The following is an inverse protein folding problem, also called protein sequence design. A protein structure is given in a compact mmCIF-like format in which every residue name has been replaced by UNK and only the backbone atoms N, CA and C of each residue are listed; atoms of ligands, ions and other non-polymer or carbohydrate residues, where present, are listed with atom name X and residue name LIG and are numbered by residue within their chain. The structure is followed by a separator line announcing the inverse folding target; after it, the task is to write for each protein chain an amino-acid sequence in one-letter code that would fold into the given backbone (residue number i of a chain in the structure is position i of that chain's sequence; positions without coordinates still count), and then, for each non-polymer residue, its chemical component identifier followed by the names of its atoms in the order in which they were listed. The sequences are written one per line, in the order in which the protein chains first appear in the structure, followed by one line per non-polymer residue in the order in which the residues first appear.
data_IF_857728766721
#
_entry.id   IF_857728766721
#
_cell.length_a   1.000
_cell.length_b   1.000
_cell.length_c   1.000
_cell.angle_alpha   90.00
_cell.angle_beta   90.00
_cell.angle_gamma   90.00
#
_symmetry.space_group_name_H-M   'P 1'
#
loop_
_entity.id
_entity.type
_entity.pdbx_description
1 polymer ?
#
# COMPACT_ATOMS: atom_id res chain seq x y z
N UNK A 1 -64.27 -2.63 -0.74
CA UNK A 1 -64.69 -3.55 -0.94
C UNK A 1 -65.01 -4.18 0.65
N UNK A 2 -66.88 -3.87 1.37
CA UNK A 2 -68.02 -4.18 2.14
C UNK A 2 -67.48 -4.01 3.04
N UNK A 3 -68.16 -2.97 3.84
CA UNK A 3 -69.45 -2.83 5.07
C UNK A 3 -68.76 -3.54 6.41
N UNK A 4 -69.55 -3.38 7.26
CA UNK A 4 -69.51 -3.79 9.10
C UNK A 4 -70.72 -4.15 9.85
N UNK A 5 -70.73 -4.82 10.88
CA UNK A 5 -71.91 -5.08 11.33
C UNK A 5 -71.89 -5.60 12.61
N UNK A 6 -71.87 -4.73 14.07
CA UNK A 6 -73.26 -5.08 15.08
C UNK A 6 -73.45 -6.16 16.00
N UNK A 7 -74.25 -6.13 16.67
CA UNK A 7 -74.94 -5.49 17.63
C UNK A 7 -74.98 -5.67 19.13
N UNK A 8 -75.49 -4.71 20.40
CA UNK A 8 -76.18 -4.83 21.13
C UNK A 8 -77.26 -6.23 22.23
N UNK A 9 -77.06 -5.81 23.54
CA UNK A 9 -78.74 -5.65 24.02
C UNK A 9 -78.25 -6.37 25.70
N UNK A 10 -78.98 -5.50 26.62
CA UNK A 10 -80.21 -5.06 27.15
C UNK A 10 -80.89 -6.14 27.25
N UNK A 11 -81.41 -6.43 28.71
CA UNK A 11 -82.66 -6.77 29.57
C UNK A 11 -82.54 -7.02 31.07
N UNK A 12 -82.97 -5.98 31.67
CA UNK A 12 -84.70 -5.95 32.18
C UNK A 12 -85.04 -6.96 33.52
N UNK A 13 -84.66 -6.62 34.54
CA UNK A 13 -85.81 -7.16 35.60
C UNK A 13 -87.21 -7.32 34.80
N UNK A 14 -88.33 -8.04 35.49
CA UNK A 14 -88.71 -8.07 37.40
C UNK A 14 -89.33 -9.33 37.72
N UNK A 15 -90.63 -8.89 38.95
CA UNK A 15 -90.01 -9.23 40.32
C UNK A 15 -90.97 -10.40 40.69
N UNK A 16 -91.13 -11.13 42.07
CA UNK A 16 -92.46 -11.55 42.70
C UNK A 16 -92.63 -11.67 44.55
N UNK A 17 -93.77 -11.41 44.85
CA UNK A 17 -93.69 -10.83 46.19
C UNK A 17 -94.79 -12.03 46.30
N UNK A 18 -94.25 -12.91 47.67
CA UNK A 18 -95.42 -12.29 49.27
C UNK A 18 -94.67 -13.18 50.25
N UNK A 19 -95.25 -12.70 51.17
CA UNK A 19 -94.51 -13.55 52.64
C UNK A 19 -95.81 -14.40 53.44
N UNK A 20 -96.29 -13.87 54.65
CA UNK A 20 -95.26 -14.07 56.17
C UNK A 20 -95.62 -15.75 56.73
N UNK A 21 -94.77 -15.12 58.17
CA UNK A 21 -95.44 -15.65 59.16
C UNK A 21 -94.40 -16.54 60.40
N UNK A 22 -94.17 -15.73 61.27
CA UNK A 22 -94.05 -16.36 62.83
C UNK A 22 -92.36 -16.71 63.52
N UNK A 23 -91.37 -16.94 63.90
CA UNK A 23 -91.91 -16.49 65.42
C UNK A 23 -90.92 -16.40 66.10
N UNK A 24 -90.99 -15.59 67.18
CA UNK A 24 -90.34 -14.92 68.49
C UNK A 24 -89.36 -15.95 68.39
N UNK A 25 -88.06 -15.93 68.83
CA UNK A 25 -86.94 -16.21 70.11
C UNK A 25 -85.69 -15.77 70.10
N UNK A 26 -85.00 -14.84 71.34
CA UNK A 26 -83.61 -15.35 71.32
C UNK A 26 -83.10 -14.33 71.38
N UNK A 27 -82.88 -13.75 72.77
CA UNK A 27 -82.24 -12.58 72.81
C UNK A 27 -80.48 -13.20 73.61
N UNK A 28 -79.72 -13.76 73.71
CA UNK A 28 -78.44 -14.76 73.36
C UNK A 28 -77.61 -14.78 72.67
N UNK A 29 -78.48 -14.35 71.22
CA UNK A 29 -77.18 -14.33 70.42
C UNK A 29 -76.63 -13.11 69.98
N UNK A 30 -76.40 -11.97 70.28
CA UNK A 30 -76.09 -10.50 70.15
C UNK A 30 -74.80 -10.69 70.94
N UNK A 31 -74.07 -10.95 71.72
CA UNK A 31 -72.24 -11.08 72.21
C UNK A 31 -71.84 -12.32 71.35
N UNK A 32 -72.37 -12.93 71.53
CA UNK A 32 -72.14 -14.36 70.30
C UNK A 32 -71.80 -13.38 69.06
N UNK A 33 -72.39 -12.71 68.22
CA UNK A 33 -72.54 -12.20 66.74
C UNK A 33 -71.85 -11.05 67.16
N UNK A 34 -71.25 -10.54 67.97
CA UNK A 34 -70.46 -9.46 68.62
C UNK A 34 -68.93 -9.64 68.13
N UNK A 35 -68.74 -11.10 69.10
CA UNK A 35 -67.57 -11.62 69.34
C UNK A 35 -67.07 -12.18 68.49
N UNK A 36 -67.78 -13.21 67.46
CA UNK A 36 -67.53 -13.73 66.22
C UNK A 36 -67.43 -12.45 65.19
N UNK A 37 -68.14 -11.25 65.20
CA UNK A 37 -68.12 -9.98 64.17
C UNK A 37 -66.54 -9.47 64.43
N UNK A 38 -65.82 -8.79 65.71
CA UNK A 38 -65.09 -8.35 66.09
C UNK A 38 -63.98 -9.64 65.96
N UNK A 39 -64.08 -10.93 66.27
CA UNK A 39 -62.72 -11.97 65.80
C UNK A 39 -62.66 -12.24 64.28
N UNK A 40 -63.58 -12.24 63.41
CA UNK A 40 -63.56 -12.06 62.21
C UNK A 40 -63.29 -10.93 61.94
N UNK A 41 -63.78 -9.83 61.81
CA UNK A 41 -62.65 -8.70 61.35
C UNK A 41 -61.55 -8.35 61.66
N UNK A 42 -61.06 -9.29 62.88
CA UNK A 42 -59.64 -9.04 63.54
C UNK A 42 -58.93 -9.91 62.98
N UNK A 43 -59.04 -11.05 62.19
CA UNK A 43 -58.75 -12.26 61.44
C UNK A 43 -58.66 -11.84 59.94
N UNK A 44 -59.68 -11.03 59.81
CA UNK A 44 -59.66 -10.48 58.49
C UNK A 44 -58.61 -9.76 57.87
N UNK A 45 -58.14 -8.93 58.88
CA UNK A 45 -57.00 -7.52 59.51
C UNK A 45 -55.54 -8.70 59.82
N UNK A 46 -55.85 -10.03 60.32
CA UNK A 46 -54.18 -10.18 60.34
C UNK A 46 -53.60 -11.31 58.90
N UNK A 47 -54.65 -11.73 58.36
CA UNK A 47 -54.27 -12.46 57.26
C UNK A 47 -54.43 -11.98 56.08
N UNK A 48 -52.99 -11.66 55.52
CA UNK A 48 -52.85 -11.12 53.97
C UNK A 48 -52.59 -12.61 53.39
N UNK A 49 -53.15 -12.08 51.95
CA UNK A 49 -53.03 -13.27 50.61
C UNK A 49 -52.31 -12.24 49.65
N UNK A 50 -51.18 -12.31 49.01
CA UNK A 50 -50.50 -11.64 48.09
C UNK A 50 -50.19 -12.13 46.93
N UNK A 51 -50.44 -11.69 45.64
CA UNK A 51 -49.59 -12.99 44.49
C UNK A 51 -48.18 -12.77 44.07
N UNK A 52 -47.89 -13.51 43.41
CA UNK A 52 -46.33 -13.86 42.72
C UNK A 52 -45.85 -12.36 42.22
N UNK A 53 -46.78 -11.40 42.49
CA UNK A 53 -46.26 -10.09 41.65
C UNK A 53 -46.45 -9.22 42.95
N UNK A 54 -46.60 -9.35 43.95
CA UNK A 54 -47.14 -8.63 45.23
C UNK A 54 -46.01 -8.93 46.26
N UNK A 55 -45.77 -7.37 47.09
CA UNK A 55 -45.34 -7.83 48.00
C UNK A 55 -45.82 -7.18 49.14
N UNK A 56 -45.81 -7.42 50.25
CA UNK A 56 -46.30 -7.12 51.94
C UNK A 56 -45.56 -6.33 52.39
N UNK A 57 -45.38 -4.58 52.77
CA UNK A 57 -44.75 -4.51 53.47
C UNK A 57 -45.18 -4.11 54.48
N UNK A 58 -44.99 -4.30 55.86
CA UNK A 58 -45.23 -4.48 57.16
C UNK A 58 -44.50 -3.34 57.70
N UNK A 59 -45.16 -1.80 57.94
CA UNK A 59 -44.32 -1.68 59.18
C UNK A 59 -44.57 -1.30 60.25
N UNK A 60 -43.72 -1.55 61.09
CA UNK A 60 -43.32 -1.99 62.50
C UNK A 60 -43.51 -1.11 63.57
N UNK A 61 -42.97 -0.67 64.57
CA UNK A 61 -42.73 0.36 65.34
C UNK A 61 -41.45 0.81 65.32
N UNK A 62 -40.31 -0.26 65.19
CA UNK A 62 -39.25 0.14 64.91
C UNK A 62 -38.37 0.46 63.74
N UNK A 63 -38.94 -1.12 62.71
CA UNK A 63 -37.87 -0.93 61.60
C UNK A 63 -39.50 -1.49 60.60
N UNK A 64 -39.13 -1.60 59.27
CA UNK A 64 -40.45 -2.22 58.08
C UNK A 64 -39.44 -3.26 57.55
N UNK A 65 -40.51 -4.64 57.58
CA UNK A 65 -40.23 -5.72 56.81
C UNK A 65 -41.20 -5.71 55.31
N UNK A 66 -40.64 -6.78 54.44
CA UNK A 66 -41.27 -6.69 53.65
C UNK A 66 -41.24 -8.55 53.46
N UNK A 67 -41.95 -9.29 53.11
CA UNK A 67 -42.36 -10.61 52.70
C UNK A 67 -42.81 -10.50 51.00
N UNK A 68 -41.92 -11.40 50.01
CA UNK A 68 -42.11 -11.12 48.63
C UNK A 68 -43.44 -12.61 48.47
N UNK A 69 -43.57 -11.94 47.17
CA UNK A 69 -45.12 -13.39 46.73
C UNK A 69 -44.11 -14.24 46.36
N UNK A 70 -45.07 -15.22 45.93
CA UNK A 70 -46.40 -16.11 46.47
C UNK A 70 -46.92 -16.29 48.04
N UNK A 71 -47.85 -15.76 48.52
CA UNK A 71 -47.66 -16.56 49.77
C UNK A 71 -48.99 -15.79 50.74
N UNK A 72 -49.22 -15.94 51.97
CA UNK A 72 -49.70 -16.00 53.15
C UNK A 72 -49.14 -16.13 53.96
N UNK A 73 -49.18 -14.67 54.52
CA UNK A 73 -48.68 -13.96 56.21
C UNK A 73 -49.69 -13.64 56.98
N UNK A 74 -49.78 -14.21 58.14
CA UNK A 74 -50.57 -13.67 59.30
C UNK A 74 -49.74 -12.51 60.44
N UNK A 75 -50.29 -11.76 60.36
CA UNK A 75 -49.30 -10.24 61.55
C UNK A 75 -50.40 -10.33 62.62
N UNK A 76 -49.85 -9.90 63.93
CA UNK A 76 -50.57 -10.19 64.70
C UNK A 76 -51.00 -8.47 64.61
N UNK A 77 -52.23 -8.45 64.96
CA UNK A 77 -52.84 -6.91 64.82
C UNK A 77 -52.42 -5.65 65.28
N UNK A 78 -51.67 -6.14 66.63
CA UNK A 78 -50.95 -5.01 67.62
C UNK A 78 -48.83 -4.61 67.52
N UNK A 79 -48.77 -5.86 66.37
CA UNK A 79 -47.10 -5.77 65.88
C UNK A 79 -46.46 -4.79 65.30
N UNK A 80 -47.81 -3.98 64.37
CA UNK A 80 -47.40 -3.18 63.15
C UNK A 80 -48.44 -1.82 63.47
N UNK A 81 -48.10 -1.19 62.50
CA UNK A 81 -48.22 -0.11 62.10
C UNK A 81 -49.16 0.31 61.09
N UNK A 82 -48.73 -0.18 60.22
CA UNK A 82 -49.35 0.23 58.71
C UNK A 82 -48.99 -1.18 57.52
N UNK A 83 -50.03 -1.77 56.85
CA UNK A 83 -49.16 -2.99 56.02
C UNK A 83 -49.78 -2.20 54.88
N UNK A 84 -48.68 -1.96 53.79
CA UNK A 84 -49.52 -2.02 52.23
C UNK A 84 -49.13 -3.08 51.59
N UNK A 85 -49.80 -3.63 50.70
CA UNK A 85 -49.13 -4.43 49.60
C UNK A 85 -48.80 -3.24 48.65
N UNK A 86 -47.73 -3.80 47.47
CA UNK A 86 -46.98 -3.00 47.00
C UNK A 86 -46.89 -4.01 45.38
N UNK A 87 -46.76 -4.35 44.33
CA UNK A 87 -46.48 -4.50 42.80
C UNK A 87 -45.10 -4.84 43.28
N UNK A 88 -44.46 -5.41 42.52
CA UNK A 88 -43.05 -5.70 42.09
C UNK A 88 -42.82 -5.07 41.00
N UNK A 89 -41.82 -4.66 40.55
CA UNK A 89 -41.69 -4.12 39.32
C UNK A 89 -41.14 -5.03 38.14
N UNK A 90 -41.63 -5.53 37.16
CA UNK A 90 -41.13 -6.34 36.29
C UNK A 90 -40.51 -5.32 35.25
N UNK A 91 -39.06 -6.01 35.05
CA UNK A 91 -38.05 -5.43 34.57
C UNK A 91 -38.23 -6.13 33.27
N UNK A 92 -38.17 -5.71 32.24
CA UNK A 92 -37.91 -6.22 30.88
C UNK A 92 -36.12 -6.52 30.58
N UNK A 93 -35.74 -7.27 29.38
CA UNK A 93 -34.62 -7.35 29.24
C UNK A 93 -33.46 -6.37 28.90
N UNK A 94 -33.96 -5.24 28.72
CA UNK A 94 -33.39 -4.25 27.94
C UNK A 94 -33.34 -3.01 29.50
N UNK A 95 -34.25 -3.25 30.26
CA UNK A 95 -34.86 -2.34 31.68
C UNK A 95 -33.49 -2.37 32.38
N UNK A 96 -33.22 -1.54 33.03
CA UNK A 96 -33.15 -1.26 34.80
C UNK A 96 -33.49 0.01 35.71
N UNK A 97 -33.16 -0.34 36.70
CA UNK A 97 -33.80 0.68 37.41
C UNK A 97 -33.01 1.17 39.02
N UNK A 98 -32.72 2.24 38.48
CA UNK A 98 -31.58 2.85 39.96
C UNK A 98 -32.55 2.64 40.91
N UNK A 99 -31.82 1.88 42.21
CA UNK A 99 -32.72 1.92 43.39
C UNK A 99 -32.04 2.65 44.59
N UNK A 100 -32.67 3.14 45.19
CA UNK A 100 -31.53 3.90 46.26
C UNK A 100 -32.74 3.23 47.85
N UNK A 101 -31.58 3.08 48.74
CA UNK A 101 -31.96 3.24 49.53
C UNK A 101 -32.23 4.50 50.44
N UNK A 102 -33.62 4.68 51.34
CA UNK A 102 -33.73 5.72 51.90
C UNK A 102 -33.24 5.61 53.09
N UNK A 103 -32.66 4.92 53.77
CA UNK A 103 -31.96 4.91 55.13
C UNK A 103 -30.72 4.78 55.16
N UNK A 104 -29.73 4.46 54.61
CA UNK A 104 -28.50 4.37 54.41
C UNK A 104 -28.10 5.71 53.10
N UNK A 105 -29.17 6.22 52.13
CA UNK A 105 -28.76 6.79 50.65
C UNK A 105 -28.06 5.74 49.76
N UNK A 106 -27.82 4.60 49.74
CA UNK A 106 -26.80 3.63 49.05
C UNK A 106 -27.91 3.61 47.91
N UNK A 107 -27.06 3.43 46.61
CA UNK A 107 -27.45 3.79 45.47
C UNK A 107 -27.10 2.06 44.39
N UNK A 108 -28.23 1.38 43.92
CA UNK A 108 -27.78 -0.05 43.01
C UNK A 108 -28.41 0.07 41.72
N UNK A 109 -27.76 -0.39 40.87
CA UNK A 109 -28.76 -0.62 39.61
C UNK A 109 -29.02 -1.94 39.55
N UNK A 110 -30.55 -2.27 39.37
CA UNK A 110 -30.99 -3.61 39.39
C UNK A 110 -31.28 -3.22 37.82
N UNK A 111 -30.94 -4.71 37.06
CA UNK A 111 -31.07 -5.05 35.73
C UNK A 111 -32.21 -5.83 35.16
N UNK A 112 -33.36 -5.78 34.24
CA UNK A 112 -33.51 -7.34 34.29
C UNK A 112 -32.77 -8.18 33.26
N UNK A 113 -33.53 -9.15 32.61
CA UNK A 113 -35.08 -9.57 33.03
C UNK A 113 -35.10 -10.50 34.65
N UNK A 114 -36.13 -9.15 35.44
CA UNK A 114 -36.56 -10.36 36.48
C UNK A 114 -37.62 -9.11 37.18
N UNK A 115 -38.40 -10.11 37.87
CA UNK A 115 -39.50 -9.15 38.76
C UNK A 115 -38.69 -8.73 40.23
N UNK A 116 -38.65 -7.81 40.13
CA UNK A 116 -37.68 -6.88 40.98
C UNK A 116 -38.61 -5.91 42.27
N UNK A 117 -38.23 -7.47 43.34
CA UNK A 117 -39.12 -6.62 44.48
C UNK A 117 -37.77 -5.47 45.43
N UNK A 118 -38.56 -4.74 45.99
CA UNK A 118 -38.10 -3.56 46.69
C UNK A 118 -38.06 -3.90 48.00
N UNK A 119 -36.19 -3.65 48.52
CA UNK A 119 -36.29 -3.46 49.81
C UNK A 119 -37.31 -2.93 51.03
N UNK A 120 -37.40 -3.09 52.27
CA UNK A 120 -37.81 -2.12 52.71
C UNK A 120 -37.79 -0.74 52.84
N UNK A 121 -36.62 -0.24 52.81
CA UNK A 121 -36.38 1.31 52.65
C UNK A 121 -35.67 1.43 51.47
N UNK A 122 -36.39 0.86 50.28
CA UNK A 122 -35.88 1.01 48.97
C UNK A 122 -36.87 1.80 48.24
N UNK A 123 -36.25 2.79 47.03
CA UNK A 123 -37.50 3.56 46.60
C UNK A 123 -36.36 3.73 45.18
N UNK A 124 -37.18 3.29 44.13
CA UNK A 124 -36.96 3.54 42.61
C UNK A 124 -36.82 4.91 42.18
N UNK A 125 -35.62 5.75 41.96
CA UNK A 125 -35.14 6.72 41.78
C UNK A 125 -35.31 7.33 39.85
N UNK A 126 -35.02 5.93 39.62
CA UNK A 126 -34.60 6.56 37.62
C UNK A 126 -35.28 5.12 37.54
N UNK A 127 -35.60 5.00 36.11
CA UNK A 127 -35.87 4.14 35.28
C UNK A 127 -35.05 4.12 33.83
N UNK A 128 -34.20 3.30 33.62
CA UNK A 128 -33.58 3.28 32.19
C UNK A 128 -33.40 2.27 31.29
N UNK A 129 -33.11 2.63 29.84
CA UNK A 129 -33.27 1.23 29.61
C UNK A 129 -31.71 1.39 28.98
N UNK A 130 -30.75 -0.10 28.77
CA UNK A 130 -29.99 -0.47 28.57
C UNK A 130 -29.16 -0.12 27.14
N UNK A 131 -27.75 0.26 27.03
CA UNK A 131 -27.63 0.68 25.50
C UNK A 131 -27.02 -1.05 24.77
N UNK A 132 -28.09 -1.37 23.75
CA UNK A 132 -27.58 -2.41 22.68
C UNK A 132 -26.63 -2.10 22.17
N UNK A 133 -25.51 -2.90 22.28
CA UNK A 133 -23.97 -2.39 21.07
C UNK A 133 -24.15 -3.92 20.24
N UNK A 134 -24.36 -3.84 19.12
CA UNK A 134 -23.96 -4.66 18.05
C UNK A 134 -22.51 -4.73 17.47
N UNK A 135 -22.12 -5.75 17.10
CA UNK A 135 -20.81 -6.21 16.78
C UNK A 135 -19.58 -5.64 16.21
N UNK A 136 -20.59 -3.80 15.84
CA UNK A 136 -19.76 -2.86 14.90
C UNK A 136 -20.06 -1.92 15.55
N UNK A 137 -20.59 -1.80 16.95
CA UNK A 137 -21.00 -0.64 17.87
C UNK A 137 -20.25 -0.77 19.33
N UNK A 138 -19.62 0.43 19.79
CA UNK A 138 -19.27 0.38 21.07
C UNK A 138 -20.05 1.43 21.99
N UNK A 139 -19.87 1.04 23.46
CA UNK A 139 -20.06 2.30 24.22
C UNK A 139 -19.13 2.76 25.01
N UNK A 140 -18.72 3.99 24.70
CA UNK A 140 -17.78 4.71 25.86
C UNK A 140 -18.09 5.06 26.90
N UNK A 141 -17.76 4.29 27.94
CA UNK A 141 -18.39 4.41 29.48
C UNK A 141 -17.07 5.07 30.20
N UNK A 142 -18.16 6.45 30.75
CA UNK A 142 -17.12 7.76 31.38
C UNK A 142 -17.71 7.80 32.98
N UNK A 143 -16.69 7.61 34.07
CA UNK A 143 -17.58 7.37 35.30
C UNK A 143 -17.03 9.14 35.42
N UNK A 144 -18.12 10.10 36.14
CA UNK A 144 -18.28 11.48 35.91
C UNK A 144 -17.51 11.75 37.52
N UNK A 145 -17.18 10.91 38.36
CA UNK A 145 -16.43 11.29 39.51
C UNK A 145 -14.82 11.13 38.94
N UNK A 146 -14.67 9.77 39.00
CA UNK A 146 -13.26 10.45 38.46
C UNK A 146 -12.74 10.08 37.39
N UNK A 147 -13.28 10.52 36.19
CA UNK A 147 -13.02 11.12 34.91
C UNK A 147 -12.54 9.57 34.29
N UNK A 148 -12.52 8.60 34.81
CA UNK A 148 -11.91 7.37 34.45
C UNK A 148 -13.03 7.19 33.24
N UNK A 149 -12.16 6.76 31.82
CA UNK A 149 -12.83 6.16 30.50
C UNK A 149 -12.93 4.35 30.00
N UNK A 150 -13.82 4.03 29.92
CA UNK A 150 -13.27 2.66 29.76
C UNK A 150 -14.55 2.18 28.25
N UNK A 151 -14.11 0.81 27.71
CA UNK A 151 -15.39 0.83 26.60
C UNK A 151 -15.63 -0.61 26.69
N UNK A 152 -16.87 -0.74 26.56
CA UNK A 152 -17.57 -1.89 25.91
C UNK A 152 -17.89 -2.23 24.76
N UNK A 153 -17.42 -3.07 24.41
CA UNK A 153 -17.78 -3.87 23.05
C UNK A 153 -18.71 -4.80 22.80
N UNK A 154 -18.91 -4.95 21.86
CA UNK A 154 -20.51 -5.56 21.47
C UNK A 154 -20.09 -6.84 20.24
N UNK A 155 -20.80 -7.76 20.33
CA UNK A 155 -22.34 -7.67 20.48
C UNK A 155 -22.46 -7.88 22.13
N UNK A 156 -23.41 -6.92 22.99
CA UNK A 156 -23.39 -6.92 23.77
C UNK A 156 -24.59 -5.87 24.83
N UNK A 157 -25.25 -5.85 25.85
CA UNK A 157 -26.18 -5.16 26.96
C UNK A 157 -25.24 -4.16 27.44
N UNK A 158 -24.86 -3.01 27.93
CA UNK A 158 -24.54 -2.36 28.13
C UNK A 158 -25.56 -1.76 29.03
N UNK A 159 -24.94 -1.81 30.14
CA UNK A 159 -25.49 -1.07 31.69
C UNK A 159 -25.03 -0.50 32.61
N UNK A 160 -25.12 0.44 33.14
CA UNK A 160 -24.26 1.60 34.07
C UNK A 160 -24.03 0.28 35.16
N UNK A 161 -22.67 0.18 35.85
CA UNK A 161 -22.75 -0.11 37.22
C UNK A 161 -22.62 0.27 38.45
N UNK A 162 -22.65 1.90 38.19
CA UNK A 162 -23.35 2.56 39.26
C UNK A 162 -23.63 4.12 38.62
N UNK A 163 -24.04 5.24 39.49
CA UNK A 163 -25.20 6.01 39.45
C UNK A 163 -24.18 7.05 38.77
N UNK A 164 -22.40 7.38 38.74
CA UNK A 164 -22.27 8.34 38.28
C UNK A 164 -21.59 7.33 36.81
N UNK A 165 -21.60 6.30 36.44
CA UNK A 165 -21.18 5.91 35.05
C UNK A 165 -22.24 6.79 34.15
N UNK A 166 -21.41 7.16 33.05
CA UNK A 166 -22.73 8.07 31.43
C UNK A 166 -21.86 6.86 30.55
N UNK A 167 -22.64 6.57 29.43
CA UNK A 167 -22.40 5.86 28.56
C UNK A 167 -22.54 6.33 27.15
N UNK A 168 -21.52 6.46 26.39
CA UNK A 168 -22.27 7.35 24.56
C UNK A 168 -21.79 6.22 24.16
N UNK A 169 -22.87 5.90 23.42
CA UNK A 169 -22.62 4.91 21.67
C UNK A 169 -21.48 5.52 20.95
N UNK A 170 -20.82 5.31 20.62
CA UNK A 170 -19.76 5.32 19.86
C UNK A 170 -19.95 4.22 18.09
N UNK A 171 -19.33 4.22 17.05
CA UNK A 171 -19.35 3.41 16.31
C UNK A 171 -18.09 3.09 16.00
N UNK A 172 -17.44 1.30 15.41
CA UNK A 172 -16.76 0.60 15.46
C UNK A 172 -16.17 1.08 13.90
N UNK A 173 -14.62 0.85 13.68
CA UNK A 173 -14.55 1.41 12.32
C UNK A 173 -13.81 -0.01 11.91
N UNK A 174 -15.07 -0.65 10.38
CA UNK A 174 -14.44 -1.67 10.03
C UNK A 174 -13.22 -1.46 8.92
N UNK A 175 -12.46 -2.15 8.64
CA UNK A 175 -11.04 -2.45 8.34
C UNK A 175 -10.85 -3.83 7.33
N UNK A 176 -11.54 -3.22 6.07
CA UNK A 176 -11.17 -4.46 5.26
C UNK A 176 -9.52 -4.34 5.04
N UNK A 177 -9.24 -5.79 4.10
CA UNK A 177 -7.81 -6.16 3.99
C UNK A 177 -7.11 -5.07 2.89
N UNK A 178 -7.66 -4.23 2.86
CA UNK A 178 -7.03 -2.77 1.92
C UNK A 178 -6.89 -1.58 2.49
N UNK A 179 -7.50 -1.59 4.04
CA UNK A 179 -7.93 -0.91 4.77
C UNK A 179 -6.82 -0.40 6.01
N UNK A 180 -6.51 0.86 6.63
CA UNK A 180 -5.88 0.90 7.65
C UNK A 180 -6.80 2.02 8.56
N UNK A 181 -6.44 1.73 10.13
CA UNK A 181 -6.68 3.13 10.86
C UNK A 181 -5.75 3.96 11.24
N UNK A 182 -5.37 5.17 10.94
CA UNK A 182 -4.53 6.06 11.97
C UNK A 182 -4.70 6.04 13.76
N UNK A 183 -4.25 5.64 14.63
CA UNK A 183 -4.30 5.99 15.06
C UNK A 183 -4.01 6.77 16.34
N UNK A 184 -4.33 7.60 16.62
CA UNK A 184 -3.61 8.72 17.23
C UNK A 184 -3.92 8.83 19.24
N UNK A 185 -3.10 8.59 20.12
CA UNK A 185 -3.54 8.87 21.13
C UNK A 185 -3.72 10.32 21.71
N UNK A 186 -4.40 10.51 22.22
CA UNK A 186 -4.88 11.60 22.39
C UNK A 186 -4.20 12.96 23.80
N UNK A 187 -3.62 11.65 24.64
CA UNK A 187 -2.62 12.34 25.98
C UNK A 187 -1.25 12.07 25.45
N UNK A 188 -1.06 11.13 24.82
CA UNK A 188 0.50 10.79 24.58
C UNK A 188 1.24 11.11 23.21
N UNK A 189 -0.19 11.94 23.06
CA UNK A 189 0.56 12.24 21.06
C UNK A 189 0.98 10.89 20.23
N UNK A 190 0.88 9.97 20.68
CA UNK A 190 1.72 8.59 20.71
C UNK A 190 0.80 8.12 19.14
N UNK A 191 1.40 8.29 17.93
CA UNK A 191 0.80 7.58 16.43
C UNK A 191 0.90 5.76 16.27
N UNK A 192 -0.36 4.92 16.00
CA UNK A 192 0.30 3.78 15.42
C UNK A 192 -0.58 3.55 13.94
N UNK A 193 -0.48 2.25 13.53
CA UNK A 193 -1.46 2.13 12.38
C UNK A 193 -2.10 0.78 12.81
N UNK A 194 -3.09 0.72 12.36
CA UNK A 194 -3.93 -0.95 12.38
C UNK A 194 -4.30 -1.37 11.20
N UNK A 195 -3.86 -2.39 11.04
CA UNK A 195 -4.16 -2.92 9.30
C UNK A 195 -4.96 -3.99 9.72
N UNK A 196 -6.15 -3.67 8.29
CA UNK A 196 -7.56 -4.80 8.37
C UNK A 196 -7.11 -6.37 7.91
N UNK A 197 -7.76 -7.38 7.89
CA UNK A 197 -8.71 -7.38 8.17
C UNK A 197 -9.58 -7.22 9.43
N UNK A 198 -10.03 -5.93 10.05
CA UNK A 198 -10.32 -6.32 11.65
C UNK A 198 -11.46 -5.35 12.14
N UNK A 199 -11.91 -5.52 12.78
CA UNK A 199 -12.75 -4.34 13.73
C UNK A 199 -12.26 -3.18 14.63
N UNK A 200 -11.84 -2.31 13.81
CA UNK A 200 -11.38 -1.34 15.54
C UNK A 200 -11.91 -0.79 16.17
N UNK A 201 -11.82 -0.53 17.66
CA UNK A 201 -12.79 0.36 18.77
C UNK A 201 -11.55 0.92 19.27
N UNK A 202 -11.87 2.18 19.30
CA UNK A 202 -10.98 3.50 19.88
C UNK A 202 -10.42 3.12 21.27
N UNK A 203 -9.83 2.86 21.91
CA UNK A 203 -9.84 3.46 23.35
C UNK A 203 -9.89 5.26 23.89
N UNK A 204 -9.87 4.46 25.38
CA UNK A 204 -10.40 5.41 25.72
C UNK A 204 -10.37 7.16 25.70
N UNK A 205 -8.60 7.34 25.04
CA UNK A 205 -8.40 8.56 24.96
C UNK A 205 -7.62 8.31 23.46
N UNK A 206 -8.10 7.66 22.42
CA UNK A 206 -8.03 7.40 21.47
C UNK A 206 -8.39 7.86 20.06
N UNK A 207 -8.03 8.45 18.71
CA UNK A 207 -8.92 9.13 17.69
C UNK A 207 -8.12 8.18 16.59
N UNK A 208 -9.04 7.48 15.78
CA UNK A 208 -8.70 6.68 14.51
C UNK A 208 -9.20 7.48 13.62
N UNK A 209 -8.37 7.57 12.61
CA UNK A 209 -8.89 8.29 11.21
C UNK A 209 -8.16 6.79 10.35
N UNK A 210 -9.50 6.57 9.57
CA UNK A 210 -9.83 5.64 8.29
C UNK A 210 -9.19 6.16 6.88
N UNK A 211 -7.82 4.81 6.69
CA UNK A 211 -7.61 5.70 5.16
C UNK A 211 -7.92 4.04 4.61
N UNK A 212 -7.72 4.37 2.98
CA UNK A 212 -7.08 3.24 2.34
C UNK A 212 -5.38 2.84 2.35
N UNK A 213 -5.40 1.67 1.81
CA UNK A 213 -3.93 1.47 1.85
C UNK A 213 -3.60 1.44 0.63
N UNK A 214 -2.39 2.17 0.14
CA UNK A 214 -1.91 2.24 -1.40
C UNK A 214 -1.79 0.68 -2.31
N UNK A 215 -2.55 0.18 -3.48
CA UNK A 215 -2.14 -0.65 -3.82
C UNK A 215 -1.19 -0.84 -4.80
N UNK A 216 0.04 -1.21 -5.18
CA UNK A 216 1.00 -1.55 -5.88
C UNK A 216 0.78 -2.65 -6.68
N UNK A 217 0.83 -2.57 -8.21
CA UNK A 217 1.36 -3.48 -9.22
C UNK A 217 2.62 -4.15 -9.78
N UNK A 218 3.12 -4.48 -10.25
CA UNK A 218 5.10 -4.79 -10.43
C UNK A 218 5.50 -3.95 -10.78
N UNK A 219 5.20 -2.59 -11.37
CA UNK A 219 5.87 -1.67 -12.13
C UNK A 219 5.61 -0.25 -11.09
N UNK A 220 4.90 -0.89 -9.97
CA UNK A 220 4.72 0.45 -9.25
C UNK A 220 5.31 0.62 -7.65
N UNK A 221 6.12 1.81 -7.32
CA UNK A 221 6.53 1.93 -6.01
C UNK A 221 6.10 2.77 -5.32
N UNK A 222 6.15 3.12 -4.27
CA UNK A 222 5.95 4.21 -3.16
C UNK A 222 7.03 4.92 -2.62
N UNK A 223 7.26 5.75 -2.82
CA UNK A 223 8.43 6.44 -2.18
C UNK A 223 8.25 7.08 -1.12
N UNK A 224 8.53 6.51 0.26
CA UNK A 224 8.32 6.52 1.42
C UNK A 224 9.22 7.43 2.02
N UNK A 225 8.70 8.90 3.22
CA UNK A 225 9.43 9.21 3.72
C UNK A 225 8.99 9.19 5.10
N UNK A 226 9.86 9.69 5.80
CA UNK A 226 10.00 9.16 7.51
C UNK A 226 9.95 10.80 8.01
N UNK A 227 9.16 11.36 8.18
CA UNK A 227 8.37 12.89 8.53
C UNK A 227 8.81 13.05 10.13
N UNK A 228 10.16 12.46 10.66
CA UNK A 228 10.99 12.88 11.70
C UNK A 228 12.35 13.33 10.98
N UNK A 229 12.71 12.02 10.61
CA UNK A 229 13.96 11.64 10.45
C UNK A 229 14.09 12.37 8.90
N UNK A 230 13.54 12.31 8.15
CA UNK A 230 13.66 13.08 6.63
C UNK A 230 14.31 11.80 6.01
N UNK A 231 14.53 10.22 6.23
CA UNK A 231 14.96 9.43 6.03
C UNK A 231 13.73 8.71 4.54
N UNK A 232 14.55 8.49 3.69
CA UNK A 232 13.16 8.23 2.47
C UNK A 232 13.74 6.83 2.11
N UNK A 233 12.98 6.09 1.60
CA UNK A 233 12.96 4.81 1.31
C UNK A 233 11.65 3.70 0.37
N UNK A 234 12.36 3.19 -0.06
CA UNK A 234 10.99 2.66 -1.64
C UNK A 234 10.52 1.48 -1.39
N UNK A 235 9.31 1.56 -1.47
CA UNK A 235 8.47 0.09 -1.57
C UNK A 235 8.42 -0.54 -2.66
N UNK A 236 8.38 -1.26 -3.48
CA UNK A 236 8.73 -2.16 -5.05
C UNK A 236 7.17 -3.00 -4.24
N UNK A 237 6.21 -2.44 -5.44
CA UNK A 237 5.20 -3.84 -5.57
C UNK A 237 5.67 -5.24 -6.19
N UNK A 238 4.79 -6.45 -6.05
CA UNK A 238 3.26 -6.41 -5.85
C UNK A 238 2.71 -5.85 -4.79
N UNK A 239 2.52 -5.14 -3.61
CA UNK A 239 1.73 -5.02 -2.51
C UNK A 239 0.88 -4.20 -1.92
N UNK A 240 0.64 -4.15 -0.96
CA UNK A 240 -0.91 -3.19 -0.58
C UNK A 240 0.51 -2.03 0.33
N UNK A 241 0.89 -1.40 0.28
CA UNK A 241 1.66 -0.54 1.00
C UNK A 241 0.56 0.30 2.32
N UNK A 242 1.10 0.25 3.77
CA UNK A 242 0.15 1.32 4.51
C UNK A 242 1.23 2.21 5.46
N UNK A 243 0.98 3.03 5.21
CA UNK A 243 2.01 4.12 6.00
C UNK A 243 1.94 3.92 7.11
N UNK A 244 3.30 4.53 7.99
CA UNK A 244 3.59 4.06 9.03
C UNK A 244 2.97 4.99 9.92
N UNK A 245 3.27 5.27 11.58
CA UNK A 245 2.68 6.37 11.95
C UNK A 245 3.24 7.87 12.17
N UNK A 246 4.33 7.84 11.25
CA UNK A 246 5.48 8.88 11.29
C UNK A 246 5.64 8.81 9.12
N UNK A 247 5.03 7.81 8.86
CA UNK A 247 5.52 7.93 7.47
C UNK A 247 4.45 8.89 6.38
N UNK A 248 4.94 9.27 5.17
CA UNK A 248 4.37 10.01 4.15
C UNK A 248 4.42 8.98 2.70
N UNK A 249 4.14 8.53 2.15
CA UNK A 249 4.20 7.81 0.88
C UNK A 249 3.77 8.42 -0.53
N UNK A 250 4.55 8.95 -1.57
CA UNK A 250 4.23 9.06 -2.66
C UNK A 250 4.35 7.87 -3.50
N UNK A 251 3.36 7.67 -4.58
CA UNK A 251 3.00 6.36 -5.25
C UNK A 251 3.91 6.71 -6.67
N UNK A 252 4.95 6.14 -7.47
CA UNK A 252 5.13 6.37 -8.65
C UNK A 252 5.66 5.04 -9.50
N UNK A 253 5.64 4.52 -10.48
CA UNK A 253 5.68 4.05 -11.51
C UNK A 253 7.17 4.01 -12.21
N UNK A 254 7.80 2.65 -11.99
CA UNK A 254 9.46 2.21 -12.56
C UNK A 254 9.45 2.58 -14.45
N UNK A 255 10.33 2.09 -14.52
CA UNK A 255 10.74 2.84 -15.79
C UNK A 255 11.11 1.56 -16.22
N UNK A 256 10.07 1.10 -17.51
CA UNK A 256 10.56 -0.10 -17.67
C UNK A 256 11.02 -0.50 -19.24
N UNK A 257 12.37 -1.02 -19.38
CA UNK A 257 13.49 -0.99 -20.33
C UNK A 257 13.37 -2.60 -21.03
N UNK A 258 13.68 -2.16 -22.37
CA UNK A 258 13.56 -3.21 -23.23
C UNK A 258 15.06 -3.70 -23.41
N UNK A 259 15.54 -4.91 -23.99
CA UNK A 259 16.43 -5.22 -23.90
C UNK A 259 17.78 -5.01 -24.51
N UNK A 260 17.46 -3.68 -25.43
CA UNK A 260 18.10 -2.92 -26.25
C UNK A 260 18.04 -1.47 -25.53
N UNK A 261 17.37 -1.10 -24.15
CA UNK A 261 16.92 0.16 -23.88
C UNK A 261 18.12 0.18 -22.35
N UNK A 262 18.62 1.13 -22.08
CA UNK A 262 19.61 1.66 -20.74
C UNK A 262 19.29 3.13 -20.20
N UNK A 263 19.66 3.39 -18.99
CA UNK A 263 19.23 4.46 -18.84
C UNK A 263 20.41 4.61 -17.63
N UNK A 264 21.14 6.27 -17.79
CA UNK A 264 21.89 6.47 -16.13
C UNK A 264 20.99 7.00 -15.55
N UNK A 265 21.55 5.91 -14.13
CA UNK A 265 20.99 6.95 -12.92
C UNK A 265 22.19 7.22 -12.31
N UNK A 266 22.19 8.62 -11.43
CA UNK A 266 22.49 9.42 -11.16
C UNK A 266 22.21 9.69 -9.21
N UNK A 267 23.03 9.04 -8.37
CA UNK A 267 22.79 9.24 -6.83
C UNK A 267 22.84 10.50 -6.62
N UNK A 268 21.89 11.66 -6.24
CA UNK A 268 21.92 13.10 -5.72
C UNK A 268 22.80 13.53 -4.42
N UNK A 269 23.06 12.31 -3.84
CA UNK A 269 23.87 12.33 -2.56
C UNK A 269 25.24 12.15 -2.71
N UNK A 270 25.74 11.03 -3.15
CA UNK A 270 26.81 10.78 -3.72
C UNK A 270 27.92 11.44 -4.92
N UNK A 271 26.57 11.99 -6.13
CA UNK A 271 27.21 12.01 -7.53
C UNK A 271 27.05 10.97 -8.11
N UNK A 272 27.44 9.86 -7.42
CA UNK A 272 28.16 8.49 -8.56
C UNK A 272 27.08 8.34 -9.22
N UNK A 273 27.80 7.81 -11.00
CA UNK A 273 26.60 7.86 -11.75
C UNK A 273 27.12 6.20 -12.18
N UNK A 274 25.69 5.39 -12.43
CA UNK A 274 25.97 4.00 -12.55
C UNK A 274 24.80 3.64 -13.98
N UNK A 275 24.88 2.61 -14.01
CA UNK A 275 23.78 2.13 -15.78
C UNK A 275 22.72 0.91 -15.19
N UNK A 276 21.40 1.28 -15.10
CA UNK A 276 20.63 0.19 -15.68
C UNK A 276 20.43 -0.72 -16.90
N UNK A 277 20.30 -1.35 -17.56
CA UNK A 277 20.46 -2.65 -19.04
C UNK A 277 19.06 -3.18 -18.50
N UNK A 278 18.42 -2.82 -19.53
CA UNK A 278 16.98 -3.89 -19.59
C UNK A 278 17.58 -5.56 -19.99
N UNK A 279 16.76 -6.58 -20.24
CA UNK A 279 15.21 -6.34 -19.81
C UNK A 279 15.03 -6.46 -18.57
N UNK A 280 14.31 -5.06 -17.66
CA UNK A 280 13.79 -4.71 -16.19
C UNK A 280 12.98 -3.95 -16.22
N UNK A 281 12.64 -3.93 -15.28
CA UNK A 281 11.98 -2.66 -14.47
C UNK A 281 13.04 -2.12 -13.29
N UNK A 282 13.39 -0.80 -13.70
CA UNK A 282 14.01 0.00 -12.98
C UNK A 282 13.13 1.04 -12.19
N UNK A 283 13.61 0.85 -10.44
CA UNK A 283 12.94 1.47 -10.13
C UNK A 283 14.14 2.19 -9.08
N UNK A 284 13.99 3.85 -9.09
CA UNK A 284 14.43 4.88 -8.42
C UNK A 284 14.92 3.80 -6.93
N UNK A 285 16.16 4.18 -6.55
CA UNK A 285 16.68 4.23 -5.25
C UNK A 285 16.17 5.42 -4.18
N UNK A 286 16.13 5.97 -3.25
CA UNK A 286 15.27 7.13 -2.64
C UNK A 286 16.12 8.59 -3.12
N UNK A 287 17.42 8.81 -3.13
CA UNK A 287 18.05 9.95 -4.04
C UNK A 287 18.53 9.52 -4.87
N UNK A 288 18.00 8.40 -5.75
CA UNK A 288 18.68 8.66 -7.66
C UNK A 288 17.18 9.47 -8.25
N UNK A 289 18.42 9.45 -9.47
CA UNK A 289 17.75 10.34 -10.28
C UNK A 289 17.79 8.90 -11.67
N UNK A 290 17.02 9.10 -12.59
CA UNK A 290 17.24 8.40 -14.20
C UNK A 290 17.19 9.76 -15.28
N UNK A 291 18.52 9.62 -16.19
CA UNK A 291 18.09 10.20 -17.37
C UNK A 291 17.22 10.00 -18.02
N UNK A 292 16.97 10.46 -19.46
CA UNK A 292 16.21 9.60 -20.21
C UNK A 292 15.94 8.33 -20.81
N UNK A 293 15.13 7.05 -21.01
CA UNK A 293 15.82 5.90 -21.57
C UNK A 293 16.32 6.39 -23.22
N UNK A 294 17.62 5.34 -23.34
CA UNK A 294 18.40 5.60 -24.12
C UNK A 294 18.53 4.61 -24.79
N UNK A 295 18.70 4.41 -26.03
CA UNK A 295 18.57 3.20 -26.94
C UNK A 295 20.23 2.40 -26.84
N UNK A 296 20.38 1.23 -26.85
CA UNK A 296 21.40 0.62 -27.08
C UNK A 296 22.05 0.87 -28.70
N UNK A 297 23.78 1.24 -29.05
CA UNK A 297 23.79 1.42 -30.05
C UNK A 297 24.07 -0.31 -30.90
N UNK A 298 23.40 -0.76 -31.57
CA UNK A 298 23.58 -2.41 -32.22
C UNK A 298 24.16 -2.14 -33.60
N UNK A 299 25.39 -2.57 -33.48
CA UNK A 299 26.25 -2.88 -34.66
C UNK A 299 26.12 -3.97 -35.19
N UNK A 300 26.65 -4.09 -36.82
CA UNK A 300 26.74 -5.11 -37.75
C UNK A 300 27.96 -5.64 -37.36
N UNK A 301 27.78 -6.84 -38.48
CA UNK A 301 29.21 -7.45 -38.61
C UNK A 301 30.61 -7.00 -39.11
N UNK A 302 29.92 -5.94 -40.18
CA UNK A 302 31.27 -5.07 -40.51
C UNK A 302 31.07 -3.64 -39.99
N UNK A 303 30.52 -3.52 -38.93
CA UNK A 303 30.79 -1.87 -38.32
C UNK A 303 31.10 -1.65 -37.09
N UNK A 304 31.60 -0.82 -36.65
CA UNK A 304 32.54 -0.15 -35.41
C UNK A 304 32.14 1.07 -35.05
N UNK A 305 32.42 1.04 -33.58
CA UNK A 305 32.64 2.35 -32.88
C UNK A 305 33.62 2.42 -32.22
N UNK A 306 34.45 4.53 -32.49
CA UNK A 306 34.98 4.39 -31.54
C UNK A 306 34.65 5.24 -30.40
N UNK A 307 35.01 5.00 -29.43
CA UNK A 307 34.47 5.06 -27.49
C UNK A 307 35.59 6.00 -27.44
N UNK A 308 35.23 6.90 -26.64
CA UNK A 308 36.61 7.84 -25.43
C UNK A 308 35.75 8.07 -24.35
N UNK A 309 36.34 7.60 -23.12
CA UNK A 309 35.82 7.85 -21.67
C UNK A 309 36.65 9.24 -21.31
N UNK A 310 36.01 10.13 -21.23
CA UNK A 310 35.93 11.37 -20.73
C UNK A 310 36.48 11.65 -19.31
N UNK A 311 36.37 10.82 -18.68
CA UNK A 311 36.83 10.92 -17.24
C UNK A 311 38.22 10.08 -17.44
N UNK A 312 39.13 9.22 -18.24
CA UNK A 312 40.35 8.80 -18.12
C UNK A 312 40.86 9.57 -19.35
N UNK A 313 40.24 9.74 -20.31
CA UNK A 313 40.96 10.14 -21.95
C UNK A 313 40.89 9.09 -22.81
N UNK A 314 40.88 7.33 -21.98
CA UNK A 314 40.94 6.35 -22.52
C UNK A 314 40.49 6.09 -23.99
N UNK A 315 40.76 5.45 -25.26
CA UNK A 315 40.10 5.30 -26.38
C UNK A 315 40.34 4.08 -26.69
N UNK A 316 38.88 3.36 -27.25
CA UNK A 316 38.95 1.78 -27.58
C UNK A 316 38.07 1.81 -28.50
N UNK A 317 37.79 1.08 -29.65
CA UNK A 317 37.02 0.28 -30.72
C UNK A 317 36.22 -0.77 -29.93
N UNK A 318 34.99 -0.47 -30.58
CA UNK A 318 34.36 -1.62 -30.30
C UNK A 318 33.25 -2.16 -31.38
N UNK A 319 33.91 -3.49 -31.95
CA UNK A 319 33.75 -3.84 -32.93
C UNK A 319 32.96 -5.30 -33.10
N UNK A 320 32.28 -5.37 -34.50
CA UNK A 320 31.55 -6.35 -35.14
C UNK A 320 29.73 -6.23 -34.13
N UNK A 321 29.58 -7.33 -34.81
CA UNK A 321 27.71 -7.57 -34.14
C UNK A 321 27.76 -7.80 -32.46
N UNK A 322 27.55 -7.02 -32.52
CA UNK A 322 27.40 -6.06 -30.32
C UNK A 322 26.34 -5.31 -30.59
N UNK A 323 25.58 -5.15 -28.83
CA UNK A 323 24.85 -4.03 -28.50
C UNK A 323 25.72 -3.47 -27.66
N UNK A 324 25.83 -2.30 -28.12
CA UNK A 324 26.78 -1.25 -26.85
C UNK A 324 25.82 -0.60 -26.36
N UNK A 325 26.19 -0.48 -24.68
CA UNK A 325 25.48 0.45 -23.56
C UNK A 325 26.13 1.58 -23.88
N UNK A 326 25.85 2.40 -23.76
CA UNK A 326 26.90 3.96 -23.25
C UNK A 326 27.26 3.96 -21.80
N UNK A 327 28.76 3.56 -21.11
CA UNK A 327 28.17 3.87 -19.76
C UNK A 327 28.54 5.02 -19.68
N UNK A 328 27.98 6.17 -18.47
CA UNK A 328 27.75 7.35 -17.75
C UNK A 328 29.08 8.26 -18.57
N UNK A 329 30.50 7.74 -18.38
CA UNK A 329 31.45 8.91 -18.56
C UNK A 329 32.08 8.29 -20.31
N UNK A 330 31.62 7.46 -20.69
CA UNK A 330 31.62 7.42 -22.18
C UNK A 330 30.90 8.14 -23.91
N UNK A 331 31.59 8.51 -24.43
CA UNK A 331 31.71 9.67 -25.65
C UNK A 331 31.71 8.95 -26.85
N UNK A 332 30.45 9.00 -27.39
CA UNK A 332 31.04 8.07 -29.12
C UNK A 332 32.03 9.57 -29.92
N UNK A 333 33.03 9.42 -30.68
CA UNK A 333 33.58 9.83 -31.30
C UNK A 333 33.30 9.99 -32.85
N UNK A 334 32.67 11.20 -32.64
CA UNK A 334 31.94 11.70 -34.28
C UNK A 334 32.98 11.89 -34.61
N UNK A 335 33.86 11.85 -35.67
CA UNK A 335 34.82 12.28 -36.47
C UNK A 335 34.01 13.66 -37.70
N UNK A 336 34.63 14.40 -37.61
CA UNK A 336 33.32 15.47 -38.23
C UNK A 336 32.71 15.50 -39.43
N UNK A 337 32.61 14.54 -39.93
CA UNK A 337 31.85 14.19 -41.20
C UNK A 337 30.69 14.71 -40.91
N UNK A 338 29.86 15.66 -41.89
CA UNK A 338 28.67 16.14 -41.96
C UNK A 338 27.98 15.20 -42.30
N UNK A 339 27.92 14.23 -42.40
CA UNK A 339 26.90 12.67 -43.27
C UNK A 339 25.63 12.99 -42.43
N UNK A 340 24.62 12.73 -43.23
CA UNK A 340 23.34 12.30 -42.78
C UNK A 340 23.03 10.32 -42.31
N UNK A 341 22.29 10.26 -41.85
CA UNK A 341 22.08 8.44 -41.40
C UNK A 341 22.99 7.99 -40.25
N UNK A 342 22.80 6.67 -40.15
CA UNK A 342 23.64 6.28 -38.99
C UNK A 342 25.12 6.90 -38.36
N UNK A 343 25.93 7.06 -39.82
CA UNK A 343 27.16 7.87 -39.22
C UNK A 343 27.02 9.48 -38.34
N UNK A 344 25.42 9.56 -38.00
CA UNK A 344 25.39 10.39 -37.02
C UNK A 344 25.60 9.76 -35.89
N UNK A 345 25.53 9.11 -35.09
CA UNK A 345 25.32 8.32 -34.31
C UNK A 345 26.69 8.11 -34.08
N UNK A 346 28.23 7.99 -35.53
CA UNK A 346 29.61 7.26 -34.92
C UNK A 346 30.11 6.24 -35.58
N UNK A 347 28.78 5.58 -35.91
CA UNK A 347 28.91 4.47 -36.22
C UNK A 347 30.02 4.51 -37.88
N UNK A 348 30.61 3.63 -37.71
CA UNK A 348 31.53 2.93 -38.93
C UNK A 348 31.60 2.09 -39.45
N UNK A 349 31.73 1.96 -41.07
CA UNK A 349 31.87 0.98 -41.74
C UNK A 349 33.59 0.20 -41.49
N UNK A 350 33.54 -0.83 -41.18
CA UNK A 350 35.28 -1.87 -41.44
C UNK A 350 35.56 -1.53 -42.41
N UNK A 351 36.84 -1.92 -43.23
CA UNK A 351 37.17 -1.83 -44.61
C UNK A 351 37.27 -3.37 -45.14
N UNK A 352 36.34 -3.73 -45.70
CA UNK A 352 36.15 -4.99 -46.20
C UNK A 352 36.49 -5.08 -47.75
N UNK A 353 38.10 -5.78 -47.45
CA UNK A 353 38.93 -5.83 -48.44
C UNK A 353 38.89 -7.11 -49.56
N UNK A 354 38.83 -7.12 -50.63
CA UNK A 354 38.66 -7.53 -51.60
C UNK A 354 40.29 -8.62 -51.73
N UNK A 355 40.84 -9.48 -52.58
CA UNK A 355 41.88 -10.13 -52.51
C UNK A 355 43.10 -9.04 -53.01
N UNK A 356 42.22 -8.02 -54.48
CA UNK A 356 43.39 -7.14 -54.50
C UNK A 356 42.92 -6.07 -54.41
N UNK A 357 42.47 -5.55 -53.23
CA UNK A 357 42.20 -4.32 -52.52
C UNK A 357 43.19 -4.32 -51.35
N UNK A 358 43.83 -3.18 -50.93
CA UNK A 358 43.95 -2.94 -49.52
C UNK A 358 44.11 -1.76 -48.96
N UNK A 359 44.36 -1.14 -47.52
CA UNK A 359 43.96 -0.35 -46.87
C UNK A 359 45.77 -0.02 -46.10
N UNK A 360 45.93 1.68 -46.02
CA UNK A 360 46.94 2.04 -45.36
C UNK A 360 46.19 3.04 -44.12
N UNK A 361 47.11 2.73 -42.85
CA UNK A 361 46.68 3.11 -41.65
C UNK A 361 47.25 3.81 -40.64
N UNK A 362 47.15 5.45 -41.01
CA UNK A 362 48.40 5.98 -40.19
C UNK A 362 47.69 6.17 -38.74
N UNK A 363 49.07 5.54 -37.55
CA UNK A 363 48.90 5.74 -36.16
C UNK A 363 49.22 7.03 -36.12
N UNK A 364 48.25 8.00 -35.74
CA UNK A 364 48.72 8.65 -35.14
C UNK A 364 49.31 9.64 -34.28
N UNK A 365 49.51 8.66 -33.16
CA UNK A 365 50.39 8.67 -31.87
C UNK A 365 51.75 8.13 -32.45
N UNK A 366 51.66 7.45 -32.65
CA UNK A 366 53.20 6.41 -33.43
C UNK A 366 53.79 7.45 -34.79
N UNK A 367 52.56 7.99 -35.20
CA UNK A 367 53.33 8.16 -37.13
C UNK A 367 53.32 6.45 -37.86
N UNK A 368 53.32 5.42 -37.10
CA UNK A 368 53.43 4.36 -37.78
C UNK A 368 52.56 4.03 -38.90
N UNK A 369 52.83 3.65 -40.12
CA UNK A 369 51.87 3.27 -41.09
C UNK A 369 52.19 2.27 -41.18
N UNK A 370 50.96 1.63 -41.02
CA UNK A 370 50.53 -0.05 -41.42
C UNK A 370 49.64 0.04 -42.81
N UNK A 371 50.00 -1.38 -43.14
CA UNK A 371 49.33 -1.81 -44.76
C UNK A 371 48.64 -3.39 -44.26
N UNK A 372 47.59 -2.99 -44.46
CA UNK A 372 46.72 -4.51 -44.72
C UNK A 372 46.55 -4.79 -46.19
N UNK A 373 46.29 -6.31 -46.77
CA UNK A 373 45.99 -6.47 -48.23
C UNK A 373 45.35 -7.84 -48.11
N UNK A 374 44.60 -7.79 -49.36
CA UNK A 374 44.29 -9.32 -49.82
C UNK A 374 42.90 -8.97 -48.39
N UNK A 375 41.90 -10.42 -49.00
CA UNK A 375 40.63 -10.57 -48.20
C UNK A 375 40.40 -10.47 -46.52
N UNK A 376 40.20 -9.76 -45.87
CA UNK A 376 40.07 -9.14 -45.17
C UNK A 376 39.20 -8.31 -44.67
N UNK A 377 38.47 -8.24 -42.96
CA UNK A 377 37.49 -7.02 -42.74
C UNK A 377 38.70 -6.22 -41.43
N UNK A 378 39.10 -5.14 -41.99
CA UNK A 378 39.99 -4.24 -41.11
C UNK A 378 39.06 -3.25 -40.39
N UNK A 379 39.38 -3.16 -39.14
CA UNK A 379 38.73 -2.18 -38.07
C UNK A 379 39.71 -1.31 -37.73
N UNK A 380 39.72 -0.16 -38.01
CA UNK A 380 40.93 0.88 -37.56
C UNK A 380 41.20 1.03 -36.28
N UNK A 381 42.56 0.97 -35.44
CA UNK A 381 42.16 0.95 -34.05
C UNK A 381 42.05 2.59 -33.33
N UNK A 382 42.03 2.62 -32.44
CA UNK A 382 41.35 3.91 -32.10
C UNK A 382 41.34 5.31 -32.78
N UNK A 383 43.49 5.20 -32.49
CA UNK A 383 44.05 6.56 -33.01
C UNK A 383 44.69 6.18 -34.33
N UNK A 384 44.25 5.37 -34.99
CA UNK A 384 44.51 4.75 -36.82
C UNK A 384 43.53 5.92 -37.54
N UNK A 385 44.23 6.46 -38.45
CA UNK A 385 43.32 7.18 -39.72
C UNK A 385 43.70 6.63 -40.76
N UNK A 386 42.75 6.82 -42.22
CA UNK A 386 43.21 6.31 -43.56
C UNK A 386 44.40 7.13 -43.96
N UNK A 387 45.67 6.93 -44.78
CA UNK A 387 46.26 7.33 -45.17
C UNK A 387 45.93 8.19 -45.99
N UNK A 388 45.34 6.92 -47.41
CA UNK A 388 44.63 7.64 -48.74
C UNK A 388 43.03 8.19 -48.86
N UNK A 389 43.36 9.29 -49.54
CA UNK A 389 42.32 9.87 -49.65
C UNK A 389 41.29 9.20 -50.61
N UNK A 390 40.10 8.71 -50.01
CA UNK A 390 39.13 7.35 -50.43
C UNK A 390 39.33 6.09 -49.91
N UNK A 391 40.45 5.78 -48.87
CA UNK A 391 40.11 4.62 -48.11
C UNK A 391 40.87 3.44 -48.25
N UNK A 392 39.95 2.67 -49.30
CA UNK A 392 39.98 1.41 -49.66
C UNK A 392 41.54 1.72 -51.51
N UNK A 393 42.49 0.99 -51.50
CA UNK A 393 43.20 0.88 -53.06
C UNK A 393 43.40 -0.36 -53.41
N UNK A 394 42.96 -0.37 -54.70
CA UNK A 394 43.47 -1.51 -55.33
C UNK A 394 44.93 -1.67 -55.74
N UNK A 395 45.24 -3.22 -55.80
CA UNK A 395 46.42 -3.45 -56.24
C UNK A 395 46.49 -2.96 -57.56
N UNK A 396 48.05 -2.82 -58.16
CA UNK A 396 48.20 -2.65 -59.48
C UNK A 396 48.80 -3.68 -60.37
N UNK A 397 47.67 -4.40 -60.90
CA UNK A 397 47.45 -5.36 -61.99
C UNK A 397 48.58 -5.14 -63.25
N UNK A 398 49.29 -5.49 -63.46
CA UNK A 398 50.52 -5.34 -64.34
C UNK A 398 50.22 -5.93 -65.43
N UNK A 399 50.42 -6.23 -66.68
CA UNK A 399 50.26 -7.24 -67.63
C UNK A 399 51.90 -7.35 -67.61
N UNK A 400 52.37 -8.41 -68.63
CA UNK A 400 53.41 -8.93 -69.77
C UNK A 400 54.13 -8.16 -70.29
N UNK A 401 54.09 -7.13 -70.55
CA UNK A 401 54.05 -5.48 -71.12
C UNK A 401 54.30 -4.61 -70.25
N UNK A 402 53.88 -4.47 -68.83
CA UNK A 402 53.50 -3.59 -68.43
C UNK A 402 55.20 -3.52 -66.93
N UNK A 403 54.95 -2.29 -66.76
CA UNK A 403 55.56 -1.69 -65.44
C UNK A 403 55.30 -0.52 -64.53
N UNK A 404 55.76 -0.42 -63.53
CA UNK A 404 55.59 0.60 -62.69
C UNK A 404 56.97 1.33 -61.62
N UNK A 405 57.00 2.06 -61.70
CA UNK A 405 58.09 2.74 -61.27
C UNK A 405 57.48 2.98 -59.35
N UNK A 406 57.75 2.91 -58.41
CA UNK A 406 57.46 3.19 -57.21
C UNK A 406 58.65 3.81 -55.89
N UNK A 407 58.36 4.43 -55.96
CA UNK A 407 59.25 5.11 -54.50
C UNK A 407 58.82 4.82 -53.07
N UNK A 408 59.60 4.79 -51.95
CA UNK A 408 59.49 4.45 -51.05
C UNK A 408 59.95 6.33 -50.60
N UNK A 409 58.53 6.95 -49.63
CA UNK A 409 58.74 8.30 -49.38
C UNK A 409 59.63 8.28 -48.18
N UNK A 410 59.73 7.28 -47.51
CA UNK A 410 60.66 7.35 -46.23
C UNK A 410 62.42 7.29 -46.36
N UNK A 411 63.02 6.19 -47.56
CA UNK A 411 64.12 5.89 -47.89
C UNK A 411 64.28 6.83 -48.82
N UNK A 412 63.56 7.26 -50.12
CA UNK A 412 63.91 7.39 -51.28
C UNK A 412 64.39 6.56 -52.52
N UNK A 413 64.07 5.12 -52.42
CA UNK A 413 64.41 3.97 -52.60
C UNK A 413 63.38 3.92 -53.60
N UNK A 414 64.08 3.96 -55.23
CA UNK A 414 62.79 3.30 -56.73
C UNK A 414 63.55 1.94 -56.54
N UNK A 415 61.88 1.37 -56.49
CA UNK A 415 62.01 -0.06 -57.27
C UNK A 415 60.79 0.32 -58.41
N UNK A 416 61.30 -0.86 -59.28
CA UNK A 416 60.40 -0.95 -60.60
C UNK A 416 59.59 -2.62 -60.12
N UNK A 417 58.25 -2.22 -60.86
CA UNK A 417 57.60 -3.75 -60.51
C UNK A 417 57.17 -4.24 -62.18
N UNK A 418 57.54 -5.34 -62.72
CA UNK A 418 57.27 -5.64 -64.20
C UNK A 418 57.36 -6.86 -64.29
N UNK A 419 56.27 -7.01 -65.29
CA UNK A 419 55.58 -8.20 -65.30
C UNK A 419 53.86 -8.76 -65.18
N UNK A 420 53.84 -9.95 -65.41
CA UNK A 420 52.41 -10.23 -64.92
C UNK A 420 52.71 -10.93 -63.66
N UNK A 421 51.63 -9.60 -62.75
CA UNK A 421 52.19 -9.42 -61.20
C UNK A 421 51.01 -8.25 -60.57
N UNK A 422 50.71 -8.60 -59.62
CA UNK A 422 49.86 -7.84 -58.38
C UNK A 422 50.79 -7.07 -57.68
N UNK A 423 50.62 -5.68 -57.74
CA UNK A 423 51.85 -4.98 -57.20
C UNK A 423 51.02 -4.11 -56.19
N UNK A 424 51.17 -4.62 -54.71
CA UNK A 424 50.91 -3.53 -53.49
C UNK A 424 51.86 -2.84 -52.97
N UNK A 425 51.24 -1.39 -52.87
CA UNK A 425 51.96 -0.29 -52.56
C UNK A 425 52.56 -0.58 -50.68
N UNK A 426 53.51 -0.27 -49.87
CA UNK A 426 54.38 -0.65 -48.80
C UNK A 426 53.15 0.36 -47.85
N UNK A 427 53.74 0.82 -46.71
CA UNK A 427 53.31 1.58 -46.50
C UNK A 427 53.49 2.99 -46.68
N UNK A 428 55.03 3.35 -46.62
CA UNK A 428 55.56 4.54 -47.33
C UNK A 428 55.75 4.72 -48.80
N UNK A 429 54.89 3.83 -49.48
CA UNK A 429 55.06 4.14 -51.01
C UNK A 429 54.10 4.75 -51.88
N UNK A 430 54.69 5.12 -53.11
CA UNK A 430 54.20 6.07 -53.71
C UNK A 430 54.53 5.62 -55.67
N UNK A 431 53.29 5.78 -56.06
CA UNK A 431 53.36 5.36 -57.86
C UNK A 431 53.82 6.21 -57.91
N UNK A 432 55.17 6.77 -59.02
CA UNK A 432 55.99 7.41 -59.91
C UNK A 432 55.50 7.37 -61.42
N UNK A 433 55.80 8.60 -61.89
CA UNK A 433 55.60 8.83 -63.43
C UNK A 433 54.36 8.65 -63.95
N UNK A 434 52.98 8.90 -63.17
CA UNK A 434 51.11 8.89 -63.08
C UNK A 434 51.14 7.74 -63.78
N UNK A 435 51.35 6.68 -63.00
CA UNK A 435 51.01 4.71 -63.12
C UNK A 435 51.99 3.99 -63.66
N UNK A 436 51.21 3.18 -64.52
CA UNK A 436 51.86 2.03 -65.13
C UNK A 436 52.20 2.27 -66.24
N UNK A 437 53.07 1.98 -66.63
CA UNK A 437 53.66 2.33 -68.19
C UNK A 437 53.49 0.79 -69.16
N UNK A 438 53.94 1.24 -70.60
CA UNK A 438 54.33 0.32 -71.32
C UNK A 438 55.94 0.10 -71.48
N UNK A 439 56.39 -1.38 -71.42
CA UNK A 439 57.65 -1.80 -71.54
C UNK A 439 58.22 -1.42 -73.07
N UNK A 440 58.77 -1.41 -73.31
CA UNK A 440 59.74 -1.42 -74.96
C UNK A 440 60.15 -2.67 -75.46
N UNK A 441 59.36 -3.07 -76.15
CA UNK A 441 59.46 -4.49 -76.83
C UNK A 441 61.03 -4.42 -77.67
N UNK A 442 61.56 -5.64 -77.14
CA UNK A 442 62.98 -5.43 -78.19
C UNK A 442 63.37 -6.89 -79.04
N UNK A 443 62.93 -6.54 -80.29
CA UNK A 443 63.01 -8.06 -81.13
C UNK A 443 63.68 -7.60 -82.49
N UNK A 444 63.81 -8.72 -83.34
CA UNK A 444 64.54 -8.96 -84.51
C UNK A 444 64.78 -7.15 -85.06
N UNK A 445 63.50 -6.29 -84.96
CA UNK A 445 63.65 -5.18 -85.97
C UNK A 445 63.06 -4.09 -84.88
N UNK A 446 63.65 -4.25 -83.40
CA UNK A 446 63.10 -2.68 -82.51
C UNK A 446 64.29 -3.22 -81.74
N UNK A 447 65.21 -2.10 -81.52
CA UNK A 447 66.26 -2.08 -80.45
C UNK A 447 65.91 -0.76 -79.94
N UNK A 448 66.37 -0.51 -78.86
CA UNK A 448 66.20 0.49 -77.03
C UNK A 448 67.53 1.14 -76.88
N UNK A 449 67.46 2.29 -76.92
CA UNK A 449 69.05 3.05 -76.47
C UNK A 449 68.48 3.50 -74.52
N UNK A 450 69.08 3.05 -73.81
CA UNK A 450 68.73 3.26 -72.53
C UNK A 450 70.16 4.38 -72.41
N UNK A 451 69.60 5.47 -71.62
CA UNK A 451 70.11 6.19 -71.55
C UNK A 451 70.30 6.06 -69.89
N UNK A 452 71.35 5.73 -69.45
CA UNK A 452 71.38 6.14 -68.17
C UNK A 452 71.95 7.21 -67.63
N UNK A 453 71.17 8.02 -66.74
CA UNK A 453 71.20 9.26 -66.44
C UNK A 453 72.04 9.17 -65.01
#
# INVERSE_FOLDING_TARGET
LKAPHHPRSCTSDPPEHRPPLLTMMGAFAGTCAVATGIGALAYRRMVHYFRKDEQLCVERYTEMEVHNGPGRKVLLPFSYRSVTARKAETLGNLDYVRVQDTADGSERIERGPKLLFLGPYEKIENRGSGITIGSSECVLVQDKLTGERSISKGPSVWFPKGPQEAGTKGAAIALSSTDYVLVTDRQTGERRVERGPCTWFPGPMEEGKKGPGMSLNSTEYVLVENMETGAKSIVKGPCIWFPGPLESGSKGTGTSLTSTEYLVVEDRQTGNKSMAKGPCVWFPEPYEISSAVQEAIALQDDEYLRLKDMATGQRWVKRGKALVFLEPTWQVETAGCSSKGREAHGIRKAFVLKKYEFVRLLDTITGRVTMHRGEATIFPEPDEQTLDEGGKLAAIDLKVNEYVKIVDQSTGEIRVAAGREQVFLGPHERVLDGGKKKAVEIDSEHAALVRNK
#
